data_IF_974751738208
#
_entry.id   IF_974751738208
#
_cell.length_a   1.000
_cell.length_b   1.000
_cell.length_c   1.000
_cell.angle_alpha   90.00
_cell.angle_beta   90.00
_cell.angle_gamma   90.00
#
_symmetry.space_group_name_H-M   'P 1'
#
loop_
_entity.id
_entity.type
_entity.pdbx_description
1 polymer ?
#
# COMPACT_ATOMS: atom_id res chain seq x y z
N UNK A 1 25.33 -19.06 -10.24
CA UNK A 1 26.61 -17.77 -10.82
C UNK A 1 28.07 -18.31 -10.33
N UNK A 2 28.39 -17.49 -11.97
CA UNK A 2 30.13 -17.92 -12.16
C UNK A 2 30.69 -16.68 -10.95
N UNK A 3 32.02 -16.94 -10.35
CA UNK A 3 32.39 -15.87 -9.92
C UNK A 3 34.09 -16.18 -10.18
N UNK A 4 35.20 -15.70 -9.54
CA UNK A 4 36.23 -16.04 -10.03
C UNK A 4 36.86 -16.33 -8.18
N UNK A 5 37.63 -17.52 -7.64
CA UNK A 5 38.57 -17.43 -7.00
C UNK A 5 39.96 -17.28 -6.74
N UNK A 6 40.35 -16.02 -6.91
CA UNK A 6 41.63 -15.16 -6.64
C UNK A 6 42.99 -16.49 -5.79
N UNK A 7 43.64 -17.01 -6.39
CA UNK A 7 44.73 -17.54 -5.27
C UNK A 7 45.87 -16.97 -6.11
N UNK A 8 46.79 -16.79 -4.80
CA UNK A 8 48.49 -16.12 -4.81
C UNK A 8 48.81 -17.50 -4.08
N UNK A 9 50.44 -17.70 -5.01
CA UNK A 9 50.89 -18.54 -4.81
C UNK A 9 52.53 -18.05 -4.89
N UNK A 10 53.35 -18.27 -4.08
CA UNK A 10 54.61 -17.71 -4.06
C UNK A 10 55.76 -19.02 -4.50
N UNK A 11 56.59 -18.90 -5.38
CA UNK A 11 57.42 -19.66 -6.10
C UNK A 11 58.70 -18.92 -6.29
N UNK A 12 59.56 -20.20 -5.96
CA UNK A 12 61.47 -20.13 -6.09
C UNK A 12 61.64 -19.91 -7.23
N UNK A 13 60.82 -20.71 -8.22
CA UNK A 13 61.59 -21.17 -9.42
C UNK A 13 60.68 -20.94 -10.56
N UNK A 14 60.62 -20.63 -11.85
CA UNK A 14 59.77 -20.60 -13.06
C UNK A 14 59.50 -22.09 -13.02
N UNK A 15 57.95 -22.29 -13.09
CA UNK A 15 57.82 -24.31 -13.52
C UNK A 15 55.72 -24.03 -13.68
N UNK A 16 55.85 -25.60 -14.04
CA UNK A 16 54.20 -25.57 -14.21
C UNK A 16 53.75 -26.21 -13.05
N UNK A 17 52.80 -26.33 -12.51
CA UNK A 17 52.06 -26.53 -11.19
C UNK A 17 50.57 -27.03 -11.46
N UNK A 18 50.01 -28.34 -11.04
CA UNK A 18 48.71 -28.63 -11.07
C UNK A 18 48.01 -28.32 -10.23
N UNK A 19 47.24 -27.65 -10.70
CA UNK A 19 46.16 -26.91 -9.68
C UNK A 19 44.95 -27.73 -9.38
N UNK A 20 43.99 -28.17 -8.06
CA UNK A 20 43.10 -28.71 -8.24
C UNK A 20 42.41 -27.90 -6.95
N UNK A 21 40.70 -27.37 -7.29
CA UNK A 21 39.91 -27.03 -6.66
C UNK A 21 38.82 -27.52 -5.98
N UNK A 22 38.60 -27.57 -4.57
CA UNK A 22 37.54 -28.85 -4.30
C UNK A 22 36.20 -28.18 -3.60
N UNK A 23 35.00 -28.28 -3.83
CA UNK A 23 33.87 -27.27 -3.17
C UNK A 23 33.45 -28.20 -2.31
N UNK A 24 33.61 -28.57 -1.36
CA UNK A 24 33.48 -29.75 0.14
C UNK A 24 34.41 -30.91 -0.49
N UNK A 25 33.88 -31.80 -1.00
CA UNK A 25 34.52 -32.75 -1.58
C UNK A 25 34.34 -32.94 -3.09
N UNK A 26 33.26 -32.30 -4.00
CA UNK A 26 33.35 -31.86 -4.95
C UNK A 26 34.68 -31.29 -5.70
N UNK A 27 35.08 -32.00 -6.76
CA UNK A 27 35.94 -31.65 -7.62
C UNK A 27 35.39 -29.81 -8.64
N UNK A 28 35.72 -29.18 -8.33
CA UNK A 28 35.05 -27.94 -8.75
C UNK A 28 36.10 -27.46 -10.34
N UNK A 29 37.31 -27.62 -9.89
CA UNK A 29 38.36 -27.16 -11.45
C UNK A 29 39.50 -28.09 -10.94
N UNK A 30 40.10 -28.46 -12.09
CA UNK A 30 41.71 -29.07 -12.12
C UNK A 30 42.14 -28.07 -13.73
N UNK A 31 43.21 -27.75 -13.42
CA UNK A 31 43.98 -27.35 -14.66
C UNK A 31 45.68 -27.21 -14.26
N UNK A 32 46.51 -26.66 -14.98
CA UNK A 32 47.61 -26.65 -14.87
C UNK A 32 48.08 -24.59 -14.65
N UNK A 33 48.92 -24.34 -13.76
CA UNK A 33 49.49 -23.13 -13.67
C UNK A 33 51.16 -23.02 -13.84
N UNK A 34 51.32 -21.87 -15.15
CA UNK A 34 52.30 -21.56 -15.29
C UNK A 34 53.17 -20.59 -14.26
N UNK A 35 53.74 -21.25 -13.16
CA UNK A 35 54.60 -20.08 -12.02
C UNK A 35 55.81 -19.37 -12.18
N UNK A 36 55.88 -18.25 -11.97
CA UNK A 36 57.13 -17.40 -12.01
C UNK A 36 57.79 -17.29 -10.76
N UNK A 37 59.15 -16.84 -10.72
CA UNK A 37 59.79 -16.86 -10.07
C UNK A 37 59.59 -15.83 -8.74
N UNK A 38 58.94 -15.62 -7.57
CA UNK A 38 58.27 -14.66 -7.07
C UNK A 38 56.48 -15.07 -7.08
N UNK A 39 56.05 -14.03 -6.56
CA UNK A 39 54.24 -14.05 -6.08
C UNK A 39 54.16 -14.27 -7.41
N UNK A 40 52.77 -14.86 -7.31
CA UNK A 40 51.70 -15.05 -8.56
C UNK A 40 50.47 -14.41 -8.34
N UNK A 41 49.61 -14.38 -9.32
CA UNK A 41 48.18 -14.36 -9.14
C UNK A 41 47.57 -15.16 -10.08
N UNK A 42 46.29 -16.00 -10.03
CA UNK A 42 45.70 -16.35 -10.64
C UNK A 42 44.28 -16.08 -10.48
N UNK A 43 43.25 -16.00 -11.20
CA UNK A 43 41.89 -16.12 -11.30
C UNK A 43 40.98 -17.38 -11.80
N UNK A 44 40.48 -18.38 -11.13
CA UNK A 44 39.70 -19.18 -11.43
C UNK A 44 38.78 -19.08 -11.50
N UNK A 45 37.95 -19.91 -12.49
CA UNK A 45 36.47 -19.84 -12.46
C UNK A 45 35.97 -20.79 -12.07
N UNK A 46 35.05 -20.29 -10.98
CA UNK A 46 33.86 -21.84 -10.47
C UNK A 46 33.03 -20.68 -10.49
N UNK A 47 31.63 -21.81 -9.88
CA UNK A 47 30.56 -21.97 -9.92
C UNK A 47 29.87 -22.25 -8.68
N UNK A 48 29.20 -20.99 -8.12
CA UNK A 48 28.48 -20.95 -6.89
C UNK A 48 27.69 -22.58 -7.25
N UNK A 49 27.86 -22.87 -5.62
CA UNK A 49 26.45 -24.51 -5.44
C UNK A 49 25.54 -23.88 -4.87
N UNK A 50 25.05 -24.82 -3.73
CA UNK A 50 24.02 -24.84 -3.08
C UNK A 50 24.02 -23.31 -2.24
N UNK A 51 23.08 -22.75 -2.30
CA UNK A 51 22.66 -21.74 -0.76
C UNK A 51 23.11 -22.48 0.41
N UNK A 52 24.53 -21.72 1.10
CA UNK A 52 24.84 -22.08 2.38
C UNK A 52 26.37 -21.69 2.50
N UNK A 53 26.73 -22.45 3.39
CA UNK A 53 28.29 -22.13 4.21
C UNK A 53 29.52 -22.98 2.99
N UNK A 54 29.72 -22.56 1.67
CA UNK A 54 30.96 -23.22 1.00
C UNK A 54 31.93 -23.07 1.50
N UNK A 55 32.85 -24.20 1.61
CA UNK A 55 34.57 -24.48 1.57
C UNK A 55 35.11 -24.22 0.49
N UNK A 56 35.69 -24.10 -0.20
CA UNK A 56 37.01 -24.25 -1.18
C UNK A 56 38.48 -24.58 -0.81
N UNK A 57 38.78 -25.62 -1.33
CA UNK A 57 40.15 -26.31 -0.95
C UNK A 57 40.45 -26.07 -2.02
N UNK A 58 42.42 -25.54 -2.40
CA UNK A 58 42.62 -25.21 -3.33
C UNK A 58 44.39 -25.98 -2.68
N UNK A 59 44.85 -26.85 -3.82
CA UNK A 59 45.09 -27.88 -3.76
C UNK A 59 46.07 -27.50 -4.95
N UNK A 60 47.86 -27.61 -4.53
CA UNK A 60 48.82 -27.26 -5.93
C UNK A 60 49.91 -28.35 -5.69
N UNK A 61 50.07 -29.20 -6.58
CA UNK A 61 50.84 -30.39 -6.99
C UNK A 61 52.24 -29.56 -7.86
N UNK A 62 53.17 -29.46 -7.31
CA UNK A 62 54.46 -29.57 -8.10
C UNK A 62 54.97 -30.52 -8.52
N UNK A 63 55.72 -30.67 -9.78
CA UNK A 63 56.48 -31.50 -10.33
C UNK A 63 57.47 -32.43 -8.86
N UNK A 64 57.21 -33.88 -9.28
CA UNK A 64 58.07 -34.29 -7.71
C UNK A 64 59.46 -34.39 -7.74
N UNK A 65 60.27 -34.15 -6.72
CA UNK A 65 61.05 -33.48 -5.98
C UNK A 65 61.71 -32.39 -5.79
N UNK A 66 60.46 -31.36 -6.49
CA UNK A 66 61.27 -29.71 -6.64
C UNK A 66 60.28 -28.70 -5.60
N UNK A 67 59.56 -29.60 -4.54
CA UNK A 67 58.92 -29.28 -3.21
C UNK A 67 59.69 -29.45 -2.19
N UNK A 68 60.11 -28.28 -1.19
CA UNK A 68 60.59 -28.54 -0.24
C UNK A 68 59.44 -28.31 1.14
N UNK A 69 58.43 -28.19 0.73
CA UNK A 69 57.63 -27.55 2.18
C UNK A 69 55.96 -27.88 1.31
N UNK A 70 55.38 -29.26 1.24
CA UNK A 70 54.35 -29.70 0.80
C UNK A 70 53.18 -29.26 1.83
N UNK A 71 53.53 -28.97 3.27
CA UNK A 71 52.52 -28.44 3.62
C UNK A 71 51.54 -27.07 3.46
N UNK A 72 52.34 -26.42 3.06
CA UNK A 72 51.67 -25.04 2.08
C UNK A 72 51.09 -25.17 0.78
N UNK A 73 51.22 -26.32 0.82
CA UNK A 73 50.71 -26.92 -1.10
C UNK A 73 48.61 -26.97 -0.95
N UNK A 74 48.10 -26.58 0.11
CA UNK A 74 47.19 -26.85 0.39
C UNK A 74 46.55 -25.48 1.06
N UNK A 75 45.09 -24.90 0.75
CA UNK A 75 44.80 -23.99 1.73
C UNK A 75 43.38 -24.09 1.49
N UNK A 76 42.36 -23.76 2.51
CA UNK A 76 41.20 -23.49 2.34
C UNK A 76 40.40 -21.71 2.50
N UNK A 77 39.16 -21.78 1.63
CA UNK A 77 39.08 -20.34 1.84
C UNK A 77 37.29 -20.81 2.22
N UNK A 78 36.73 -19.88 2.82
CA UNK A 78 35.32 -19.88 3.03
C UNK A 78 34.52 -18.83 2.81
N UNK A 79 33.54 -19.54 2.14
CA UNK A 79 32.31 -18.22 1.59
C UNK A 79 30.73 -18.44 1.74
N UNK A 80 29.80 -17.45 2.24
CA UNK A 80 28.24 -18.33 1.92
C UNK A 80 27.98 -17.62 0.32
N UNK A 81 27.17 -18.68 0.18
CA UNK A 81 26.46 -18.92 -1.27
C UNK A 81 25.27 -18.09 -0.75
N UNK A 82 24.25 -16.93 -1.25
CA UNK A 82 23.31 -16.44 -0.80
C UNK A 82 22.67 -17.05 -1.97
N UNK A 83 21.18 -17.32 -1.70
CA UNK A 83 20.29 -17.80 -2.73
C UNK A 83 19.44 -16.89 -3.83
N UNK A 84 19.12 -16.90 -4.07
CA UNK A 84 17.77 -15.93 -4.81
C UNK A 84 17.65 -15.22 -3.86
N UNK A 85 17.09 -14.14 -3.99
CA UNK A 85 16.11 -13.15 -3.04
C UNK A 85 15.00 -13.45 -3.01
N UNK A 86 14.51 -14.00 -1.45
CA UNK A 86 12.94 -14.43 -1.38
C UNK A 86 12.23 -13.29 -1.49
N UNK A 87 11.10 -12.96 -2.08
CA UNK A 87 10.21 -11.71 -1.83
C UNK A 87 8.85 -12.40 -1.46
N UNK A 88 8.08 -11.55 -0.49
CA UNK A 88 7.12 -11.99 0.45
C UNK A 88 6.07 -10.43 -0.33
N UNK A 89 5.03 -11.18 -1.32
CA UNK A 89 3.64 -10.58 -1.82
C UNK A 89 2.96 -10.14 -0.75
N UNK A 90 2.09 -9.05 -0.55
CA UNK A 90 1.31 -9.04 0.65
C UNK A 90 -0.12 -8.83 -0.28
N UNK A 91 -1.18 -9.75 -0.78
CA UNK A 91 -2.40 -9.23 -1.30
C UNK A 91 -3.77 -9.74 -0.71
N UNK A 92 -4.82 -8.73 -1.07
CA UNK A 92 -5.76 -9.59 -0.55
C UNK A 92 -6.37 -10.61 -1.53
N UNK A 93 -6.29 -12.09 -0.95
CA UNK A 93 -7.12 -13.34 -1.94
C UNK A 93 -7.78 -13.33 -2.50
N UNK A 94 -9.11 -12.68 -2.17
CA UNK A 94 -10.83 -12.26 -2.38
C UNK A 94 -10.62 -11.57 -3.86
N UNK A 95 -11.27 -11.99 -5.04
CA UNK A 95 -10.99 -11.32 -5.99
C UNK A 95 -12.64 -10.83 -6.40
N UNK A 96 -12.13 -9.07 -6.41
CA UNK A 96 -13.55 -8.33 -6.55
C UNK A 96 -13.62 -8.60 -7.75
N UNK A 97 -14.69 -8.90 -8.16
CA UNK A 97 -15.30 -8.80 -9.42
C UNK A 97 -15.66 -9.80 -10.48
N UNK A 98 -15.27 -10.79 -10.00
CA UNK A 98 -14.77 -12.46 -10.70
C UNK A 98 -13.86 -12.67 -11.58
N UNK A 99 -12.90 -11.73 -11.39
CA UNK A 99 -11.33 -11.65 -12.15
C UNK A 99 -10.82 -12.53 -11.32
N UNK A 100 -10.13 -13.76 -11.37
CA UNK A 100 -8.71 -14.72 -10.82
C UNK A 100 -7.61 -13.53 -10.41
N UNK A 101 -7.36 -14.01 -9.20
CA UNK A 101 -6.39 -12.61 -8.37
C UNK A 101 -5.28 -11.83 -9.15
N UNK A 102 -5.28 -10.53 -9.44
CA UNK A 102 -4.44 -9.66 -10.24
C UNK A 102 -3.40 -9.62 -9.91
N UNK A 103 -2.72 -10.49 -8.86
CA UNK A 103 -1.46 -10.60 -8.21
C UNK A 103 -0.85 -11.51 -8.86
N UNK A 104 -1.81 -12.28 -9.46
CA UNK A 104 -0.75 -13.36 -10.08
C UNK A 104 -0.41 -13.53 -11.45
N UNK A 105 -0.97 -12.54 -12.31
CA UNK A 105 0.11 -12.03 -13.21
C UNK A 105 1.56 -11.18 -12.99
N UNK A 106 1.77 -10.69 -11.81
CA UNK A 106 2.84 -9.74 -10.75
C UNK A 106 3.71 -11.10 -10.30
N UNK A 107 3.04 -12.03 -9.45
CA UNK A 107 3.49 -13.25 -9.35
C UNK A 107 4.55 -14.38 -10.29
N UNK A 108 3.55 -14.22 -12.06
CA UNK A 108 4.42 -15.35 -12.33
C UNK A 108 5.33 -14.62 -12.99
N UNK A 109 5.08 -13.16 -13.79
CA UNK A 109 6.08 -12.64 -13.96
C UNK A 109 7.41 -12.24 -13.00
N UNK A 110 7.47 -12.46 -11.85
CA UNK A 110 8.15 -12.74 -10.96
C UNK A 110 9.14 -13.63 -10.82
N UNK A 111 8.34 -14.84 -10.57
CA UNK A 111 8.97 -16.37 -10.80
C UNK A 111 8.75 -16.81 -12.40
N UNK A 112 8.82 -16.05 -13.39
CA UNK A 112 9.38 -15.99 -14.43
C UNK A 112 10.96 -15.48 -14.86
N UNK A 113 11.34 -14.43 -13.64
CA UNK A 113 12.52 -13.97 -13.63
C UNK A 113 13.55 -14.74 -11.91
N UNK A 114 12.82 -15.81 -12.31
CA UNK A 114 13.59 -16.49 -10.92
C UNK A 114 13.58 -16.24 -9.62
N UNK A 115 12.62 -15.29 -9.37
CA UNK A 115 12.22 -14.42 -7.94
C UNK A 115 11.25 -15.53 -7.57
N UNK A 116 12.15 -16.21 -6.29
CA UNK A 116 11.24 -16.96 -5.64
C UNK A 116 10.26 -15.64 -4.54
N UNK A 117 8.56 -16.23 -4.78
CA UNK A 117 7.84 -15.61 -4.24
C UNK A 117 6.82 -16.15 -3.00
N UNK A 118 6.56 -15.73 -1.82
CA UNK A 118 5.70 -16.10 -0.98
C UNK A 118 4.70 -15.59 -0.99
N UNK A 119 3.24 -15.90 -1.23
CA UNK A 119 2.22 -14.97 -1.42
C UNK A 119 1.06 -15.16 0.35
N UNK A 120 0.80 -14.30 0.39
CA UNK A 120 0.20 -13.97 1.79
C UNK A 120 -1.09 -12.94 2.37
N UNK A 121 -1.99 -13.37 2.91
CA UNK A 121 -2.82 -12.22 2.91
C UNK A 121 -2.36 -10.83 4.16
N UNK A 122 -3.34 -9.87 3.72
CA UNK A 122 -2.64 -8.86 4.96
C UNK A 122 -2.65 -9.77 6.52
N UNK A 123 -3.43 -10.32 6.65
CA UNK A 123 -3.82 -10.75 8.29
C UNK A 123 -2.58 -11.63 8.52
N UNK A 124 -2.21 -11.98 7.37
CA UNK A 124 -0.94 -12.83 7.85
C UNK A 124 0.82 -12.62 7.36
N UNK A 125 0.43 -11.05 7.21
CA UNK A 125 2.08 -10.78 7.15
C UNK A 125 2.75 -10.86 8.42
N UNK A 126 3.83 -11.48 8.83
CA UNK A 126 4.68 -11.38 9.82
C UNK A 126 5.05 -10.07 10.30
N UNK A 127 4.48 -10.47 11.77
CA UNK A 127 5.58 -9.04 12.56
C UNK A 127 6.08 -9.09 13.24
N UNK A 128 7.14 -10.49 12.70
CA UNK A 128 8.69 -10.98 13.69
C UNK A 128 9.58 -10.69 12.84
N UNK A 129 10.66 -9.74 13.42
CA UNK A 129 11.62 -9.24 12.13
C UNK A 129 12.53 -10.15 11.35
N UNK A 130 12.79 -11.63 12.55
CA UNK A 130 13.65 -12.68 12.38
C UNK A 130 12.60 -13.64 11.04
N UNK A 131 12.02 -13.54 10.95
CA UNK A 131 10.48 -13.89 9.77
C UNK A 131 11.05 -12.97 8.41
N UNK A 132 10.39 -11.79 8.40
CA UNK A 132 10.81 -10.43 8.00
C UNK A 132 11.69 -10.34 7.02
N UNK A 133 13.20 -10.78 7.86
CA UNK A 133 14.34 -10.74 7.41
C UNK A 133 15.30 -12.12 6.38
N UNK A 134 14.32 -12.77 6.45
CA UNK A 134 14.09 -14.09 5.38
C UNK A 134 13.62 -13.84 3.82
N UNK A 135 13.32 -12.83 4.11
CA UNK A 135 12.88 -11.98 2.64
C UNK A 135 13.77 -10.31 2.06
N UNK A 136 14.14 -10.71 0.70
CA UNK A 136 14.71 -9.60 0.02
C UNK A 136 13.82 -7.99 0.11
N UNK A 137 12.58 -8.48 -0.01
CA UNK A 137 11.56 -7.22 -0.01
C UNK A 137 10.46 -7.96 0.11
N UNK A 138 9.55 -6.92 0.75
CA UNK A 138 8.01 -7.33 1.03
C UNK A 138 7.16 -5.86 -0.21
N UNK A 139 6.18 -6.57 -0.85
CA UNK A 139 5.91 -5.96 -1.59
C UNK A 139 4.13 -6.22 -1.52
N UNK A 140 3.36 -4.96 -1.78
CA UNK A 140 1.73 -4.81 -0.91
C UNK A 140 1.46 -4.45 -2.37
N UNK A 141 0.43 -5.26 -2.33
CA UNK A 141 -0.39 -4.94 -3.28
C UNK A 141 -1.63 -4.72 -3.02
N UNK A 142 -2.49 -3.33 -3.43
CA UNK A 142 -3.51 -2.93 -2.73
C UNK A 142 -4.10 -2.98 -1.66
N UNK A 143 -3.05 -2.85 -0.77
CA UNK A 143 -3.61 -3.23 0.74
C UNK A 143 -3.99 -2.31 1.64
N UNK A 144 -5.08 -2.23 1.90
CA UNK A 144 -4.96 -1.19 3.05
C UNK A 144 -4.98 -0.99 4.49
N UNK A 145 -4.12 -0.03 5.21
CA UNK A 145 -3.85 0.04 5.98
C UNK A 145 -4.40 -0.72 7.50
N UNK A 146 -6.00 -0.24 7.02
CA UNK A 146 -6.78 -1.31 8.09
C UNK A 146 -6.68 -3.04 8.16
N UNK A 147 -6.39 -2.99 6.62
CA UNK A 147 -6.47 -4.40 7.03
C UNK A 147 -4.91 -5.23 7.47
N UNK A 148 -3.78 -4.03 8.27
CA UNK A 148 -2.34 -4.44 8.51
C UNK A 148 -2.71 -3.82 10.26
N UNK A 149 -2.36 -4.61 11.20
CA UNK A 149 -1.96 -4.03 12.61
C UNK A 149 -1.39 -3.17 12.78
N UNK A 150 -0.98 -2.67 13.58
CA UNK A 150 -0.32 -1.18 14.41
C UNK A 150 1.36 -1.87 14.46
N UNK A 151 0.95 -3.53 14.80
CA UNK A 151 2.62 -3.96 14.89
C UNK A 151 2.87 -4.31 13.71
N UNK A 152 2.74 -4.77 12.51
CA UNK A 152 2.85 -5.18 11.43
C UNK A 152 3.37 -3.79 10.30
N UNK A 153 2.70 -3.32 10.62
CA UNK A 153 3.66 -1.61 10.03
C UNK A 153 4.92 -1.17 11.10
N UNK A 154 4.71 -1.37 11.99
CA UNK A 154 5.97 -1.16 12.93
C UNK A 154 7.12 -2.12 12.68
N UNK A 155 6.85 -3.25 12.43
CA UNK A 155 8.03 -4.16 12.46
C UNK A 155 8.16 -3.42 10.92
N UNK A 156 7.33 -3.58 9.79
CA UNK A 156 7.96 -3.22 8.25
C UNK A 156 8.84 -2.09 8.59
N UNK A 157 8.60 -1.19 9.07
CA UNK A 157 9.28 0.27 9.48
C UNK A 157 10.70 -0.47 9.74
N UNK A 158 10.79 -1.26 10.92
CA UNK A 158 12.27 -1.66 11.75
C UNK A 158 12.87 -2.40 10.68
N UNK A 159 11.91 -3.42 9.99
CA UNK A 159 12.37 -4.17 8.61
C UNK A 159 13.31 -3.11 7.51
N UNK A 160 12.46 -2.33 7.14
CA UNK A 160 12.89 -1.37 5.89
C UNK A 160 14.39 -0.63 6.63
N UNK A 161 14.09 0.40 8.00
CA UNK A 161 15.13 1.45 7.99
C UNK A 161 16.31 0.44 8.80
N UNK A 162 15.70 -0.59 9.28
CA UNK A 162 16.73 -0.48 10.69
C UNK A 162 17.90 -2.20 9.75
N UNK A 163 17.25 -3.16 9.41
CA UNK A 163 17.82 -4.24 8.76
C UNK A 163 17.87 -4.12 7.22
N UNK A 164 17.72 -2.95 6.66
CA UNK A 164 17.80 -2.88 5.34
C UNK A 164 17.46 -3.49 4.32
N UNK A 165 16.13 -4.27 4.32
CA UNK A 165 14.82 -4.58 3.50
C UNK A 165 13.84 -3.89 2.73
N UNK A 166 13.51 -4.48 1.66
CA UNK A 166 12.72 -3.70 0.57
C UNK A 166 11.23 -3.41 0.76
N UNK A 167 11.07 -2.39 0.48
CA UNK A 167 9.32 -2.09 0.83
C UNK A 167 9.10 -1.92 -0.82
N UNK A 168 8.25 -2.26 -1.25
CA UNK A 168 7.14 -1.71 -2.84
C UNK A 168 6.25 -2.07 -2.48
N UNK A 169 5.27 -0.66 -2.77
CA UNK A 169 4.19 -0.48 -2.36
C UNK A 169 3.22 -0.29 -3.85
N UNK A 170 2.26 -0.81 -4.26
CA UNK A 170 2.06 -1.20 -5.62
C UNK A 170 0.55 -0.71 -5.48
N UNK A 171 0.31 0.36 -6.32
CA UNK A 171 -1.76 1.02 -5.84
C UNK A 171 -2.63 0.51 -6.09
N UNK A 172 -3.72 0.80 -6.00
CA UNK A 172 -4.96 -0.19 -6.62
C UNK A 172 -5.78 1.20 -5.67
N UNK A 173 -7.29 1.01 -5.93
CA UNK A 173 -8.23 1.70 -5.49
C UNK A 173 -8.61 1.60 -3.66
N UNK A 174 -7.90 0.71 -2.97
CA UNK A 174 -7.66 0.58 -1.18
C UNK A 174 -6.15 1.05 -1.18
N UNK A 175 -5.57 1.18 -1.49
CA UNK A 175 -4.36 1.63 -1.11
C UNK A 175 -3.51 3.16 -0.58
N UNK A 176 -2.70 3.10 -0.41
CA UNK A 176 -2.23 5.00 -0.03
C UNK A 176 -3.07 5.45 0.42
N UNK A 177 -3.40 7.09 -0.05
CA UNK A 177 -4.42 8.04 1.07
C UNK A 177 -5.81 6.89 1.29
N UNK A 178 -5.95 7.10 -0.09
CA UNK A 178 -7.93 5.95 -0.28
C UNK A 178 -7.59 4.65 0.78
N UNK A 179 -6.43 4.00 0.75
CA UNK A 179 -6.25 2.64 1.88
C UNK A 179 -5.92 3.44 3.48
N UNK A 180 -6.24 4.08 3.55
CA UNK A 180 -5.67 5.32 5.20
C UNK A 180 -4.29 5.30 5.43
N UNK A 181 -3.29 5.18 4.63
CA UNK A 181 -2.24 5.08 4.83
C UNK A 181 -1.94 6.52 5.58
N UNK A 182 -2.31 7.44 5.85
CA UNK A 182 -2.24 8.95 6.54
C UNK A 182 -1.65 8.77 8.22
N UNK A 183 -0.75 9.34 8.72
CA UNK A 183 0.17 9.06 9.61
C UNK A 183 -0.04 7.91 10.78
N UNK A 184 0.36 6.82 9.54
CA UNK A 184 0.76 5.18 10.01
C UNK A 184 2.26 5.68 9.66
N UNK A 185 3.37 4.32 10.06
CA UNK A 185 4.44 4.10 10.05
C UNK A 185 4.70 3.91 8.12
N UNK A 186 3.41 3.04 7.64
CA UNK A 186 3.59 2.92 6.08
C UNK A 186 3.69 4.45 5.42
N UNK A 187 3.33 5.50 5.66
CA UNK A 187 3.67 6.99 4.79
C UNK A 187 4.46 7.22 5.50
N UNK A 188 5.72 6.54 6.73
CA UNK A 188 7.03 7.31 6.86
C UNK A 188 7.51 7.06 5.96
N UNK A 189 7.71 5.14 5.57
CA UNK A 189 8.45 4.61 5.30
C UNK A 189 8.12 4.83 3.64
N UNK A 190 7.30 5.05 2.81
CA UNK A 190 7.01 5.15 1.70
C UNK A 190 7.49 6.62 1.09
N UNK A 191 8.09 6.95 -0.53
CA UNK A 191 8.70 8.15 -0.70
C UNK A 191 7.89 8.96 -1.26
N UNK A 192 6.50 8.89 -0.64
CA UNK A 192 5.12 9.39 -1.35
C UNK A 192 4.51 10.60 0.00
N UNK A 193 3.91 11.52 -0.02
CA UNK A 193 3.20 11.74 1.18
C UNK A 193 1.60 11.36 0.28
N UNK A 194 0.68 11.18 1.27
CA UNK A 194 -0.43 10.93 1.56
C UNK A 194 -1.17 11.84 1.04
N UNK A 195 -0.87 13.31 1.25
CA UNK A 195 -1.41 14.24 0.74
C UNK A 195 -1.15 15.38 -0.34
N UNK A 196 -2.22 15.48 -1.32
CA UNK A 196 -2.16 16.67 -2.08
C UNK A 196 -1.76 18.13 -1.39
N UNK A 197 -0.88 18.41 -1.20
CA UNK A 197 0.03 19.76 -0.87
C UNK A 197 -0.68 20.91 -1.49
N UNK A 198 -0.93 20.90 -2.79
CA UNK A 198 -1.50 22.13 -3.83
C UNK A 198 -2.89 21.94 -3.89
N UNK A 199 -3.82 23.29 -2.87
CA UNK A 199 -5.26 23.45 -3.43
C UNK A 199 -5.58 23.34 -4.37
N UNK A 200 -5.18 23.69 -5.16
CA UNK A 200 -5.74 23.69 -6.80
C UNK A 200 -5.58 22.51 -7.38
N UNK A 201 -4.94 21.76 -6.87
CA UNK A 201 -5.05 20.40 -7.19
C UNK A 201 -5.78 19.36 -6.45
N UNK A 202 -6.20 19.98 -5.62
CA UNK A 202 -7.98 18.89 -4.56
C UNK A 202 -8.82 18.82 -5.22
N UNK A 203 -9.54 17.68 -5.81
CA UNK A 203 -10.52 17.00 -6.53
C UNK A 203 -11.79 17.87 -5.37
N UNK A 204 -12.66 18.41 -5.90
CA UNK A 204 -13.64 19.22 -5.42
C UNK A 204 -14.07 17.84 -4.63
N UNK A 205 -14.56 17.53 -3.09
CA UNK A 205 -15.71 17.07 -2.49
C UNK A 205 -16.92 17.18 -1.93
N UNK A 206 -17.84 16.41 -2.33
CA UNK A 206 -19.38 16.45 -1.62
C UNK A 206 -19.80 15.12 -0.95
N UNK A 207 -19.78 15.72 0.21
CA UNK A 207 -19.66 14.88 1.34
C UNK A 207 -21.29 15.14 2.14
N UNK A 208 -21.75 13.68 2.36
CA UNK A 208 -23.29 14.06 2.63
C UNK A 208 -23.42 12.71 3.61
N UNK A 209 -23.97 13.69 4.68
CA UNK A 209 -24.06 12.84 6.26
C UNK A 209 -25.75 12.34 6.17
N UNK A 210 -25.51 11.21 6.63
CA UNK A 210 -26.56 10.44 6.47
C UNK A 210 -27.19 10.20 7.91
N UNK A 211 -28.19 11.23 9.02
CA UNK A 211 -28.52 11.03 9.90
C UNK A 211 -29.32 10.21 10.78
N UNK A 212 -29.56 9.27 11.51
CA UNK A 212 -30.44 8.40 11.80
C UNK A 212 -31.24 9.56 13.10
N UNK A 213 -32.21 10.06 13.45
CA UNK A 213 -32.92 10.98 14.70
C UNK A 213 -34.00 10.16 14.75
N UNK A 214 -34.07 8.79 15.08
CA UNK A 214 -35.09 7.56 15.14
C UNK A 214 -35.23 7.75 16.79
N UNK A 215 -35.76 7.83 17.66
CA UNK A 215 -36.92 7.74 19.04
C UNK A 215 -35.04 7.29 19.56
N UNK A 216 -34.61 6.07 19.11
CA UNK A 216 -33.34 5.95 19.91
C UNK A 216 -32.25 6.73 20.44
N UNK A 217 -32.05 7.58 19.45
CA UNK A 217 -31.47 8.22 19.41
C UNK A 217 -31.30 9.87 20.34
N UNK A 218 -32.24 9.63 21.28
CA UNK A 218 -33.00 10.23 22.20
C UNK A 218 -32.00 9.90 23.87
N UNK A 219 -31.89 8.86 23.59
CA UNK A 219 -30.78 8.04 24.63
C UNK A 219 -29.51 9.10 24.93
N UNK A 220 -29.42 9.10 26.59
CA UNK A 220 -27.96 9.84 26.55
C UNK A 220 -27.07 9.13 27.16
N UNK A 221 -25.66 9.87 27.06
CA UNK A 221 -25.00 9.06 26.95
C UNK A 221 -24.02 9.75 27.41
N UNK A 222 -23.22 9.66 28.78
CA UNK A 222 -22.46 11.16 29.14
C UNK A 222 -22.87 12.33 29.86
N UNK A 223 -24.60 12.26 30.00
CA UNK A 223 -25.33 13.77 29.89
C UNK A 223 -25.88 14.33 29.01
N UNK A 224 -25.62 13.53 27.59
CA UNK A 224 -25.78 14.26 25.44
C UNK A 224 -26.35 13.30 25.34
N UNK A 225 -27.38 13.60 24.35
CA UNK A 225 -28.33 12.61 23.31
C UNK A 225 -27.02 12.32 22.42
N UNK A 226 -27.61 10.91 22.02
CA UNK A 226 -26.31 10.33 21.15
C UNK A 226 -27.16 11.18 19.59
N UNK A 227 -27.74 12.02 19.22
CA UNK A 227 -28.45 12.80 18.63
C UNK A 227 -27.89 13.92 18.39
N UNK A 228 -27.17 14.89 19.71
CA UNK A 228 -26.32 15.87 19.89
C UNK A 228 -25.05 15.61 19.66
N UNK A 229 -24.54 14.18 19.46
CA UNK A 229 -23.79 13.99 19.55
C UNK A 229 -23.10 13.71 17.81
N UNK A 230 -24.55 13.49 17.08
CA UNK A 230 -24.11 13.27 16.04
C UNK A 230 -24.18 14.82 14.70
N UNK A 231 -25.53 15.82 15.59
CA UNK A 231 -24.72 17.30 15.10
C UNK A 231 -23.37 17.76 15.40
N UNK A 232 -22.71 17.05 16.46
CA UNK A 232 -21.53 17.88 16.23
C UNK A 232 -20.39 17.33 15.82
N UNK A 233 -21.01 15.68 15.75
CA UNK A 233 -20.09 14.93 14.65
C UNK A 233 -20.01 15.82 13.45
N UNK A 234 -20.84 16.32 12.40
CA UNK A 234 -21.21 16.71 11.43
C UNK A 234 -20.75 18.11 11.45
N UNK A 235 -20.66 19.05 12.64
CA UNK A 235 -19.99 20.52 12.94
C UNK A 235 -18.51 20.47 13.03
N UNK A 236 -17.81 19.29 13.27
CA UNK A 236 -16.85 19.14 13.64
C UNK A 236 -16.24 18.72 12.25
N UNK A 237 -16.97 17.75 11.01
CA UNK A 237 -16.72 17.48 10.16
C UNK A 237 -16.06 19.20 9.21
N UNK A 238 -17.48 20.01 9.30
CA UNK A 238 -17.20 21.34 8.07
C UNK A 238 -16.16 22.18 8.70
N UNK A 239 -14.93 21.29 9.88
CA UNK A 239 -14.11 22.43 10.19
C UNK A 239 -12.99 21.51 9.31
N UNK A 240 -12.99 20.57 8.60
CA UNK A 240 -12.07 19.73 8.05
C UNK A 240 -11.98 20.03 6.78
N UNK A 241 -13.46 20.47 6.11
CA UNK A 241 -13.73 20.74 4.48
C UNK A 241 -13.34 22.29 4.16
N UNK A 242 -12.96 22.34 3.03
CA UNK A 242 -12.36 23.68 1.96
C UNK A 242 -13.85 23.89 1.93
N UNK A 243 -13.54 25.88 1.45
CA UNK A 243 -14.74 26.38 1.00
C UNK A 243 -15.15 26.01 -0.17
N UNK A 244 -14.35 24.80 -1.26
CA UNK A 244 -15.11 24.65 -2.07
C UNK A 244 -15.57 23.59 -2.40
N UNK A 245 -15.18 22.73 -1.27
CA UNK A 245 -16.28 21.32 -0.84
C UNK A 245 -18.05 21.78 -0.83
N UNK A 246 -18.52 20.68 -0.68
CA UNK A 246 -20.03 20.37 -0.92
C UNK A 246 -20.55 19.78 0.13
N UNK A 247 -21.33 20.05 0.75
CA UNK A 247 -22.29 19.14 2.27
C UNK A 247 -23.27 19.28 1.27
N UNK A 248 -23.84 17.85 2.19
CA UNK A 248 -25.58 17.99 2.38
C UNK A 248 -25.80 16.93 3.90
N UNK A 249 -26.79 17.32 4.09
CA UNK A 249 -27.42 16.71 5.41
C UNK A 249 -28.55 16.10 5.11
N UNK A 250 -28.85 14.79 5.58
CA UNK A 250 -29.92 14.23 5.53
C UNK A 250 -30.22 14.07 7.05
N UNK A 251 -31.34 13.92 7.06
CA UNK A 251 -32.27 13.47 8.23
C UNK A 251 -33.23 12.40 8.28
N UNK A 252 -33.29 11.33 8.89
CA UNK A 252 -34.50 10.31 8.71
C UNK A 252 -34.76 9.42 10.29
N UNK A 253 -36.10 9.08 10.08
CA UNK A 253 -36.70 8.26 10.93
C UNK A 253 -37.57 7.67 10.21
N UNK A 254 -39.13 7.55 10.00
CA UNK A 254 -39.56 6.65 9.24
C UNK A 254 -40.10 7.50 7.72
N UNK A 255 -39.27 8.24 7.58
CA UNK A 255 -39.00 9.41 6.24
C UNK A 255 -37.93 9.38 6.65
N UNK A 256 -37.28 10.22 4.90
CA UNK A 256 -35.79 10.95 4.58
C UNK A 256 -36.18 12.53 4.24
N UNK A 257 -35.41 13.37 4.78
CA UNK A 257 -35.54 14.76 4.19
C UNK A 257 -34.44 15.21 4.51
N UNK A 258 -34.11 16.24 3.57
CA UNK A 258 -32.68 16.88 3.55
C UNK A 258 -32.81 17.54 4.46
N UNK A 259 -32.36 17.99 5.53
CA UNK A 259 -31.82 18.73 6.33
C UNK A 259 -30.44 20.21 5.76
N UNK A 260 -30.37 19.87 4.92
CA UNK A 260 -29.01 21.00 4.00
C UNK A 260 -29.18 20.22 2.83
N UNK A 261 -29.98 20.47 2.16
CA UNK A 261 -29.40 19.81 0.38
C UNK A 261 -27.85 19.98 -0.54
N UNK A 262 -27.63 19.45 -0.88
CA UNK A 262 -25.96 19.57 -1.55
C UNK A 262 -25.71 20.93 -1.89
N UNK A 263 -25.11 21.39 -0.90
CA UNK A 263 -24.36 23.09 -1.65
C UNK A 263 -22.93 23.67 -1.53
N UNK A 264 -22.51 24.15 -1.78
CA UNK A 264 -21.05 24.51 -1.48
C UNK A 264 -21.23 24.78 0.42
N UNK A 265 -19.64 25.13 0.56
CA UNK A 265 -19.72 25.35 1.93
C UNK A 265 -19.26 27.10 2.33
N UNK A 266 -20.06 27.58 1.54
CA UNK A 266 -19.27 29.25 1.59
C UNK A 266 -20.29 29.91 2.83
N UNK A 267 -21.01 29.42 3.47
CA UNK A 267 -21.53 29.55 5.13
C UNK A 267 -21.58 28.35 5.74
N UNK A 268 -20.54 28.00 6.50
CA UNK A 268 -20.90 27.03 7.46
C UNK A 268 -21.61 27.29 8.50
N UNK A 269 -21.73 28.65 9.12
CA UNK A 269 -23.04 28.56 9.94
C UNK A 269 -24.31 28.61 9.55
N UNK A 270 -24.83 28.82 8.11
CA UNK A 270 -26.02 28.54 7.82
C UNK A 270 -26.17 26.58 7.78
N UNK A 271 -25.30 25.88 7.83
CA UNK A 271 -25.13 24.73 7.86
C UNK A 271 -25.29 24.19 9.43
N UNK A 272 -24.59 24.83 10.56
CA UNK A 272 -24.61 24.43 11.62
C UNK A 272 -26.11 24.35 12.35
N UNK A 273 -26.58 25.77 12.06
CA UNK A 273 -27.78 25.95 12.23
C UNK A 273 -28.72 25.20 11.78
N UNK A 274 -28.98 24.80 10.70
CA UNK A 274 -29.63 23.68 10.03
C UNK A 274 -29.61 22.83 10.60
N UNK A 275 -28.32 22.04 10.76
CA UNK A 275 -28.35 21.24 11.45
C UNK A 275 -28.59 20.64 13.09
N UNK A 276 -28.43 21.87 13.72
CA UNK A 276 -28.87 22.01 15.29
C UNK A 276 -30.74 21.96 15.25
N UNK A 277 -31.22 22.16 14.12
CA UNK A 277 -32.94 21.62 14.41
C UNK A 277 -32.87 20.09 14.16
N UNK A 278 -32.02 19.53 13.99
CA UNK A 278 -32.55 18.14 14.24
C UNK A 278 -32.81 17.74 15.44
N UNK A 279 -34.17 16.59 15.78
CA UNK A 279 -34.33 16.27 16.48
C UNK A 279 -34.87 14.64 16.97
N UNK A 280 -34.85 14.66 17.99
CA UNK A 280 -34.85 12.47 17.67
C UNK A 280 -36.10 12.30 18.43
N UNK A 281 -36.94 11.65 16.76
CA UNK A 281 -38.61 11.09 16.92
C UNK A 281 -38.42 10.13 16.26
N UNK A 282 -39.54 8.89 15.95
CA UNK A 282 -39.93 8.17 14.94
C UNK A 282 -39.30 6.85 14.77
N UNK A 283 -39.70 6.03 13.86
CA UNK A 283 -39.01 4.86 13.59
C UNK A 283 -37.76 4.89 12.79
N UNK A 284 -36.82 3.97 12.24
CA UNK A 284 -35.91 3.66 11.30
C UNK A 284 -35.91 3.38 10.37
N UNK A 285 -35.24 3.82 8.93
CA UNK A 285 -36.12 3.53 7.64
C UNK A 285 -34.22 4.39 7.01
N UNK A 286 -33.46 3.35 7.09
CA UNK A 286 -32.28 3.37 6.67
C UNK A 286 -32.48 3.91 5.15
N UNK A 287 -33.31 3.09 4.21
CA UNK A 287 -33.48 2.60 2.39
C UNK A 287 -33.92 4.35 2.53
N UNK A 288 -35.01 4.68 3.11
CA UNK A 288 -35.03 6.36 2.43
C UNK A 288 -34.17 7.23 2.59
N UNK A 289 -33.01 6.92 3.61
CA UNK A 289 -31.75 8.02 3.72
C UNK A 289 -30.97 8.00 2.30
N UNK A 290 -30.51 6.55 2.49
CA UNK A 290 -29.57 6.20 1.16
C UNK A 290 -30.27 6.44 -0.08
N UNK A 291 -31.94 6.39 -0.21
CA UNK A 291 -32.20 6.93 -1.97
C UNK A 291 -32.20 8.08 -2.07
N UNK A 292 -32.40 9.12 -0.95
CA UNK A 292 -32.74 10.34 -1.14
C UNK A 292 -31.35 11.42 -1.53
N UNK A 293 -30.29 10.26 -1.45
CA UNK A 293 -29.09 10.77 -1.00
C UNK A 293 -28.37 10.08 -2.99
N UNK A 294 -29.03 8.99 -3.13
CA UNK A 294 -28.64 8.26 -4.42
C UNK A 294 -29.54 8.88 -5.54
N UNK A 295 -30.59 9.91 -5.22
CA UNK A 295 -31.44 10.80 -6.56
C UNK A 295 -30.46 11.76 -6.65
N UNK A 296 -29.56 11.95 -5.81
CA UNK A 296 -29.25 13.96 -5.77
C UNK A 296 -27.35 13.57 -6.15
N UNK A 297 -26.61 12.66 -5.78
CA UNK A 297 -24.99 12.63 -5.61
C UNK A 297 -25.10 11.70 -7.12
N UNK A 298 -25.47 11.27 -7.85
CA UNK A 298 -24.91 11.03 -9.16
C UNK A 298 -24.78 12.08 -10.15
N UNK A 299 -25.80 13.48 -9.89
CA UNK A 299 -25.91 14.60 -10.86
C UNK A 299 -25.09 15.55 -10.40
N UNK A 300 -24.35 15.34 -9.25
CA UNK A 300 -22.94 16.47 -8.92
C UNK A 300 -21.87 15.98 -9.61
N UNK A 301 -21.56 17.23 -9.39
CA UNK A 301 -20.23 17.88 -10.32
C UNK A 301 -19.10 17.35 -9.58
N UNK A 302 -19.03 17.28 -8.50
CA UNK A 302 -17.12 16.94 -7.58
C UNK A 302 -17.05 15.69 -7.97
N UNK A 303 -16.03 15.56 -8.03
CA UNK A 303 -14.81 14.29 -8.71
C UNK A 303 -15.05 13.26 -7.53
N UNK A 304 -15.27 13.65 -5.89
CA UNK A 304 -15.12 12.99 -5.12
C UNK A 304 -16.60 12.91 -4.31
N UNK A 305 -17.19 11.22 -4.14
CA UNK A 305 -18.36 11.58 -4.06
C UNK A 305 -18.62 10.45 -2.77
N UNK A 306 -19.00 11.05 -1.55
CA UNK A 306 -18.83 10.51 -0.03
C UNK A 306 -19.71 10.23 0.64
N UNK A 307 -20.04 9.28 1.61
CA UNK A 307 -21.59 8.76 2.15
C UNK A 307 -21.59 8.50 3.67
N UNK A 308 -21.07 9.03 4.44
CA UNK A 308 -21.39 9.14 6.12
C UNK A 308 -22.62 8.78 6.78
N UNK A 309 -23.36 7.14 6.64
CA UNK A 309 -24.95 6.95 7.17
C UNK A 309 -24.05 6.71 8.87
N UNK A 310 -24.57 7.41 10.13
CA UNK A 310 -24.90 7.05 11.22
C UNK A 310 -26.34 6.40 11.73
N UNK A 311 -26.47 5.44 12.43
CA UNK A 311 -27.66 4.82 12.93
C UNK A 311 -27.53 3.83 14.36
N UNK A 312 -28.00 4.04 15.16
CA UNK A 312 -28.01 3.05 16.56
C UNK A 312 -28.70 1.93 16.50
N UNK A 313 -30.01 1.84 15.68
CA UNK A 313 -30.62 1.37 15.10
C UNK A 313 -30.75 -0.14 13.86
N UNK A 314 -31.68 -1.00 14.47
CA UNK A 314 -31.91 -2.10 13.33
C UNK A 314 -33.05 -1.74 12.43
N UNK A 315 -32.85 -1.93 10.83
CA UNK A 315 -33.65 -1.56 9.85
C UNK A 315 -33.40 -3.12 9.21
N UNK A 316 -34.93 -2.85 7.87
CA UNK A 316 -34.30 -3.95 7.06
C UNK A 316 -33.33 -3.64 6.13
N UNK A 317 -32.49 -4.47 5.59
CA UNK A 317 -31.43 -4.80 4.82
C UNK A 317 -32.16 -4.75 3.40
N UNK A 318 -33.46 -4.93 2.93
CA UNK A 318 -33.90 -5.32 1.98
C UNK A 318 -33.62 -4.02 0.43
N UNK A 319 -32.75 -4.27 -0.13
CA UNK A 319 -32.62 -3.25 -1.29
C UNK A 319 -31.46 -2.15 -1.08
N UNK A 320 -31.13 -2.24 0.54
CA UNK A 320 -30.09 -1.22 1.05
C UNK A 320 -28.61 -1.54 0.56
N UNK A 321 -28.05 -2.75 0.41
CA UNK A 321 -26.95 -3.11 -0.36
C UNK A 321 -26.79 -3.25 -1.61
N UNK A 322 -28.07 -3.53 -2.24
CA UNK A 322 -27.65 -3.65 -4.06
C UNK A 322 -27.81 -2.19 -4.60
N UNK A 323 -28.47 -0.90 -4.39
CA UNK A 323 -28.37 0.01 -3.71
C UNK A 323 -27.27 1.00 -3.58
N UNK A 324 -26.34 0.25 -2.70
CA UNK A 324 -25.32 0.98 -2.25
C UNK A 324 -23.89 0.23 -3.00
N UNK A 325 -24.40 -0.53 -3.37
CA UNK A 325 -23.32 -0.96 -4.56
C UNK A 325 -23.54 -0.92 -5.99
N UNK A 326 -24.66 -0.43 -6.49
CA UNK A 326 -24.59 0.49 -7.88
C UNK A 326 -24.45 1.70 -7.49
N UNK A 327 -24.51 2.44 -6.55
CA UNK A 327 -23.88 4.00 -6.68
C UNK A 327 -22.42 4.10 -6.21
N UNK A 328 -21.77 2.72 -5.79
CA UNK A 328 -20.39 2.51 -6.10
C UNK A 328 -19.94 1.99 -7.28
N UNK A 329 -19.93 1.08 -8.08
CA UNK A 329 -20.16 0.48 -8.94
C UNK A 329 -20.13 1.63 -10.15
N UNK A 330 -21.35 2.07 -10.41
CA UNK A 330 -21.98 2.74 -11.94
C UNK A 330 -21.20 4.45 -11.19
N UNK A 331 -21.42 5.02 -9.92
CA UNK A 331 -21.32 6.42 -10.36
C UNK A 331 -19.58 6.59 -8.83
N UNK A 332 -18.81 5.85 -8.90
CA UNK A 332 -17.46 5.45 -7.59
C UNK A 332 -18.35 6.60 -6.61
N UNK A 333 -19.51 6.62 -5.80
CA UNK A 333 -19.89 7.16 -4.85
C UNK A 333 -19.41 6.40 -3.77
N UNK A 334 -18.50 6.40 -2.38
CA UNK A 334 -18.46 5.59 -1.38
C UNK A 334 -18.93 5.98 -0.37
N UNK A 335 -19.34 4.64 0.86
CA UNK A 335 -20.25 5.30 1.52
C UNK A 335 -20.00 4.31 2.95
N UNK A 336 -19.23 5.05 3.97
CA UNK A 336 -18.88 4.79 5.50
C UNK A 336 -20.24 4.43 6.29
N UNK A 337 -20.26 3.37 6.88
CA UNK A 337 -21.43 3.51 8.35
C UNK A 337 -20.73 3.45 9.36
N UNK A 338 -21.31 3.95 10.90
CA UNK A 338 -20.88 4.00 11.76
C UNK A 338 -22.84 3.36 12.66
N UNK A 339 -22.08 2.57 13.29
CA UNK A 339 -23.39 2.03 13.80
C UNK A 339 -22.82 1.95 15.31
N UNK A 340 -24.14 2.57 16.18
CA UNK A 340 -23.40 2.84 17.88
C UNK A 340 -24.99 2.20 18.35
N UNK A 341 -23.68 1.48 19.66
CA UNK A 341 -24.56 0.42 20.09
C UNK A 341 -24.72 -1.03 19.95
N UNK A 342 -25.75 -1.68 21.09
CA UNK A 342 -25.82 -3.03 20.54
C UNK A 342 -27.17 -3.39 19.00
N UNK A 343 -27.80 -2.38 19.50
CA UNK A 343 -29.00 -2.01 18.27
C UNK A 343 -28.81 -2.07 17.32
N UNK A 344 -27.36 -1.70 16.85
CA UNK A 344 -26.76 -0.89 15.45
C UNK A 344 -26.82 -2.16 14.80
N UNK A 345 -27.71 -2.16 13.49
CA UNK A 345 -27.77 -3.03 12.30
C UNK A 345 -26.79 -3.95 11.91
N UNK A 346 -27.01 -5.31 12.05
CA UNK A 346 -26.27 -6.35 11.88
C UNK A 346 -25.46 -6.06 9.95
N UNK A 347 -26.05 -5.31 8.84
CA UNK A 347 -25.64 -5.69 7.87
C UNK A 347 -24.90 -4.25 7.60
N UNK A 348 -24.53 -3.85 8.22
CA UNK A 348 -23.99 -2.18 7.99
C UNK A 348 -22.12 -2.71 8.06
N UNK A 349 -21.92 -3.75 8.35
CA UNK A 349 -20.22 -3.88 7.69
C UNK A 349 -20.54 -4.35 6.20
N UNK A 350 -21.32 -5.25 6.33
CA UNK A 350 -21.09 -5.42 4.45
C UNK A 350 -22.11 -4.17 3.97
N UNK A 351 -22.66 -3.22 3.97
CA UNK A 351 -23.24 -2.26 3.48
C UNK A 351 -22.15 -0.99 3.33
N UNK A 352 -21.08 -0.91 4.15
CA UNK A 352 -19.60 -0.13 4.22
C UNK A 352 -19.11 -0.74 2.75
N UNK A 353 -18.65 -1.96 3.03
CA UNK A 353 -18.05 -2.96 2.22
C UNK A 353 -18.33 -3.15 0.99
N UNK A 354 -19.74 -2.92 0.34
CA UNK A 354 -20.64 -2.75 -0.60
C UNK A 354 -20.37 -1.81 -1.02
N UNK A 355 -20.50 -0.91 -0.68
CA UNK A 355 -20.06 0.79 -0.61
C UNK A 355 -18.72 1.09 -0.74
N UNK A 356 -17.52 0.34 -0.81
CA UNK A 356 -16.32 0.72 -0.56
C UNK A 356 -16.26 1.73 0.08
N UNK A 357 -16.51 1.88 1.64
CA UNK A 357 -15.95 2.49 2.37
C UNK A 357 -15.82 2.01 3.39
N UNK A 358 -16.01 2.51 5.23
CA UNK A 358 -15.01 2.03 6.01
C UNK A 358 -16.56 1.80 7.11
N UNK A 359 -16.90 0.93 8.11
CA UNK A 359 -17.71 0.78 8.94
C UNK A 359 -17.31 0.96 10.11
N UNK A 360 -17.30 1.61 10.93
CA UNK A 360 -16.90 2.15 12.49
C UNK A 360 -18.20 1.40 13.62
N UNK A 361 -17.95 0.44 14.35
CA UNK A 361 -18.76 0.42 15.48
C UNK A 361 -18.18 0.66 16.77
N UNK A 362 -19.11 1.79 17.78
CA UNK A 362 -18.82 1.95 19.27
C UNK A 362 -20.06 1.76 19.49
N UNK A 363 -19.16 1.28 21.26
CA UNK A 363 -20.47 1.21 22.09
C UNK A 363 -20.67 3.24 23.00
N UNK A 364 -19.44 3.55 23.06
CA UNK A 364 -19.59 4.45 23.47
C UNK A 364 -20.02 6.01 22.39
N UNK A 365 -20.76 6.44 22.42
CA UNK A 365 -21.36 7.56 21.81
C UNK A 365 -20.52 8.90 21.66
N UNK A 366 -20.07 8.92 22.60
CA UNK A 366 -18.98 10.27 22.89
C UNK A 366 -17.50 10.32 21.54
N UNK A 367 -17.88 9.20 21.41
CA UNK A 367 -16.20 9.08 20.09
C UNK A 367 -16.86 9.19 18.51
N UNK A 368 -18.16 9.56 18.55
CA UNK A 368 -19.26 9.66 17.34
C UNK A 368 -18.43 11.18 16.26
N UNK A 369 -17.67 12.13 17.21
CA UNK A 369 -17.33 13.16 16.89
C UNK A 369 -16.01 13.12 15.74
N UNK A 370 -14.93 12.37 16.35
CA UNK A 370 -14.00 11.73 16.46
C UNK A 370 -13.82 10.75 15.27
N UNK A 371 -14.95 9.98 14.87
CA UNK A 371 -15.21 8.90 14.10
C UNK A 371 -15.60 10.00 12.69
N UNK A 372 -16.50 10.51 12.78
CA UNK A 372 -16.94 11.32 11.64
C UNK A 372 -15.60 12.37 10.80
N UNK A 373 -14.97 13.03 12.11
CA UNK A 373 -13.62 13.38 12.05
C UNK A 373 -12.81 13.01 11.53
N UNK A 374 -12.30 11.72 11.83
CA UNK A 374 -11.35 10.54 11.01
C UNK A 374 -12.03 10.63 9.39
N UNK A 375 -13.20 9.72 9.23
CA UNK A 375 -13.88 9.49 7.92
C UNK A 375 -13.52 11.19 6.73
N UNK A 376 -14.35 11.94 7.70
CA UNK A 376 -14.00 13.13 6.63
C UNK A 376 -12.34 13.39 6.16
N UNK A 377 -11.17 13.15 6.90
CA UNK A 377 -10.08 13.47 6.45
C UNK A 377 -10.13 12.67 5.56
N UNK A 378 -10.28 11.35 5.98
CA UNK A 378 -10.04 10.18 4.72
C UNK A 378 -10.44 10.65 3.76
N UNK A 379 -12.02 10.86 3.38
CA UNK A 379 -12.44 11.21 2.01
C UNK A 379 -11.90 12.52 1.33
N UNK A 380 -11.75 13.69 2.47
CA UNK A 380 -10.69 15.04 1.96
C UNK A 380 -9.25 14.53 1.19
N UNK A 381 -8.91 13.49 1.81
CA UNK A 381 -7.33 13.27 1.43
C UNK A 381 -7.45 12.12 -0.11
N UNK A 382 -8.15 11.39 0.21
CA UNK A 382 -8.95 10.51 -0.70
C UNK A 382 -8.72 10.63 -2.41
N UNK A 383 -7.60 10.55 -3.20
CA UNK A 383 -7.69 10.94 -4.46
C UNK A 383 -7.57 9.57 -5.64
N UNK A 384 -8.66 9.66 -6.22
CA UNK A 384 -8.33 8.36 -7.20
C UNK A 384 -8.31 9.43 -8.92
N UNK A 385 -7.41 8.99 -9.63
CA UNK A 385 -7.11 10.02 -11.20
C UNK A 385 -7.64 8.53 -11.87
N UNK A 386 -8.60 8.09 -12.31
CA UNK A 386 -9.45 7.73 -13.15
C UNK A 386 -9.41 8.35 -14.72
N UNK A 387 -8.34 8.35 -15.26
CA UNK A 387 -7.97 9.16 -16.82
C UNK A 387 -6.47 8.45 -17.58
N UNK A 388 -6.82 8.11 -18.90
CA UNK A 388 -5.42 7.61 -19.53
C UNK A 388 -5.12 8.15 -19.62
N UNK A 389 -3.46 7.96 -19.80
CA UNK A 389 -2.06 8.86 -19.61
C UNK A 389 -1.25 7.60 -20.18
N UNK A 390 -0.32 8.29 -20.50
CA UNK A 390 1.20 7.87 -20.69
C UNK A 390 2.47 8.16 -19.73
N UNK A 391 3.25 7.27 -18.86
CA UNK A 391 3.76 8.07 -17.85
C UNK A 391 5.26 8.55 -18.72
N UNK A 392 5.55 9.23 -18.26
CA UNK A 392 6.76 10.08 -18.76
C UNK A 392 7.78 10.22 -17.73
N UNK A 393 9.32 9.44 -17.99
CA UNK A 393 10.07 9.45 -17.01
C UNK A 393 10.78 10.84 -16.90
N UNK A 394 11.41 11.26 -15.79
CA UNK A 394 11.39 12.67 -15.66
C UNK A 394 13.22 12.36 -14.73
N UNK A 395 13.15 11.23 -14.10
CA UNK A 395 14.32 10.99 -14.02
C UNK A 395 15.65 9.46 -14.16
N UNK A 396 16.62 9.35 -14.69
CA UNK A 396 17.04 7.70 -14.91
C UNK A 396 17.08 6.98 -13.48
N UNK A 397 16.25 6.21 -13.49
CA UNK A 397 16.92 4.59 -12.70
C UNK A 397 17.13 3.22 -13.08
N UNK A 398 17.76 3.14 -12.29
CA UNK A 398 18.17 1.57 -12.43
C UNK A 398 16.75 0.11 -12.65
N UNK A 399 15.76 1.22 -11.82
CA UNK A 399 14.16 0.20 -11.75
C UNK A 399 14.01 -0.07 -13.25
N UNK A 400 14.12 1.11 -14.39
CA UNK A 400 13.52 0.91 -15.74
C UNK A 400 15.06 0.41 -16.81
N UNK A 401 15.62 -0.17 -16.36
CA UNK A 401 17.00 -0.38 -17.07
C UNK A 401 16.40 -1.84 -17.63
N UNK A 402 16.27 -1.80 -19.25
CA UNK A 402 15.70 -2.44 -20.27
C UNK A 402 14.10 -1.88 -20.70
N UNK A 403 13.64 -1.55 -20.10
CA UNK A 403 12.35 -0.75 -20.26
C UNK A 403 12.72 0.52 -21.11
N UNK A 404 12.11 0.32 -22.82
CA UNK A 404 12.36 1.83 -23.29
C UNK A 404 10.98 2.31 -23.41
N UNK A 405 9.88 2.17 -22.76
CA UNK A 405 8.97 3.22 -22.58
C UNK A 405 7.52 2.01 -21.92
N UNK A 406 6.92 3.30 -21.28
CA UNK A 406 6.21 2.85 -19.97
C UNK A 406 4.77 2.51 -20.80
N UNK A 407 3.76 1.31 -20.68
CA UNK A 407 2.90 0.95 -21.09
C UNK A 407 1.43 2.37 -20.80
N UNK A 408 0.89 2.59 -21.27
CA UNK A 408 -0.75 3.23 -21.32
C UNK A 408 -1.08 2.31 -19.68
N UNK A 409 -1.30 3.86 -18.73
CA UNK A 409 -2.41 3.85 -17.87
C UNK A 409 -3.71 4.65 -17.82
N UNK A 410 -4.77 3.75 -16.61
CA UNK A 410 -6.10 4.24 -17.13
C UNK A 410 -6.59 5.46 -15.55
N UNK A 411 -5.10 4.91 -14.99
CA UNK A 411 -5.92 5.73 -13.19
C UNK A 411 -4.56 5.36 -12.34
N UNK A 412 -4.69 5.76 -11.07
CA UNK A 412 -3.67 6.10 -10.36
C UNK A 412 -4.00 6.91 -8.73
N UNK A 413 -3.56 6.65 -8.05
CA UNK A 413 -3.58 7.00 -6.73
C UNK A 413 -2.83 8.68 -6.30
N UNK A 414 -3.88 9.69 -6.46
CA UNK A 414 -2.59 11.21 -6.74
C UNK A 414 -2.31 11.26 -5.51
N UNK A 415 -0.81 11.64 -4.91
CA UNK A 415 0.42 11.36 -4.22
C UNK A 415 1.24 12.78 -4.66
N UNK A 416 1.68 13.37 -3.37
CA UNK A 416 2.71 14.01 -3.80
C UNK A 416 4.30 13.41 -3.10
N UNK A 417 5.07 13.55 -4.30
CA UNK A 417 6.55 13.14 -4.36
C UNK A 417 7.14 14.15 -2.78
N UNK A 418 7.86 13.23 -1.56
CA UNK A 418 8.64 13.60 -0.80
C UNK A 418 9.82 14.00 -1.30
N UNK A 419 10.50 15.28 -0.61
CA UNK A 419 11.58 16.36 -1.27
C UNK A 419 12.72 15.63 -1.05
N UNK A 420 13.05 14.80 -0.19
CA UNK A 420 14.23 13.20 -0.93
C UNK A 420 13.85 12.26 -1.55
N UNK A 421 12.81 12.05 -1.98
CA UNK A 421 12.39 11.04 -2.70
C UNK A 421 12.72 11.05 -4.59
N UNK A 422 13.15 10.24 -4.68
CA UNK A 422 13.48 10.87 -6.26
C UNK A 422 12.16 10.00 -7.29
N UNK A 423 12.04 10.68 -7.77
CA UNK A 423 10.18 10.57 -8.56
C UNK A 423 10.76 10.06 -10.30
N UNK A 424 10.55 9.04 -10.33
CA UNK A 424 11.22 8.58 -11.72
C UNK A 424 9.88 8.01 -12.98
N UNK A 425 8.81 8.05 -12.65
CA UNK A 425 7.93 8.50 -13.54
C UNK A 425 6.63 9.06 -12.88
N UNK A 426 6.54 9.97 -13.73
CA UNK A 426 5.35 10.45 -13.51
C UNK A 426 3.81 10.87 -14.76
N UNK A 427 2.53 11.20 -14.35
CA UNK A 427 1.67 11.59 -15.15
C UNK A 427 1.84 13.06 -15.76
N UNK A 428 1.99 13.45 -16.73
CA UNK A 428 2.28 14.48 -17.44
C UNK A 428 1.51 15.09 -17.76
N UNK A 429 -0.07 14.99 -17.50
CA UNK A 429 -1.56 15.77 -17.88
C UNK A 429 -1.81 16.29 -16.59
N UNK A 430 -0.75 15.83 -15.12
CA UNK A 430 -0.98 16.04 -14.18
C UNK A 430 -1.49 17.74 -13.93
N UNK A 431 -2.60 18.27 -13.33
CA UNK A 431 -3.03 19.55 -12.91
C UNK A 431 -1.79 20.72 -12.93
N UNK A 432 -0.81 20.12 -12.23
CA UNK A 432 0.36 20.87 -11.62
C UNK A 432 1.59 20.37 -12.23
N UNK A 433 2.10 21.29 -14.03
CA UNK A 433 3.16 20.94 -14.56
C UNK A 433 4.70 21.07 -13.73
N UNK A 434 4.41 21.84 -12.22
CA UNK A 434 5.42 22.60 -12.31
C UNK A 434 5.68 21.02 -11.13
N UNK A 435 4.96 20.61 -10.42
CA UNK A 435 5.01 19.29 -9.62
C UNK A 435 4.04 18.34 -10.01
N UNK A 436 4.23 17.14 -11.26
CA UNK A 436 3.10 16.69 -11.41
C UNK A 436 3.33 15.23 -10.75
N UNK A 437 2.09 14.77 -10.70
CA UNK A 437 2.45 13.25 -9.67
C UNK A 437 2.77 12.42 -10.07
N UNK A 438 3.29 11.84 -9.06
CA UNK A 438 4.54 10.74 -9.02
C UNK A 438 3.62 9.24 -9.12
N UNK A 439 4.19 8.41 -10.50
CA UNK A 439 3.51 7.41 -10.48
C UNK A 439 4.35 6.55 -10.41
N UNK A 440 5.80 6.87 -10.77
CA UNK A 440 7.10 5.74 -9.77
C UNK A 440 7.63 6.78 -9.04
N UNK A 441 8.08 6.66 -7.43
CA UNK A 441 8.49 6.83 -6.81
C UNK A 441 10.02 6.25 -6.03
N UNK A 442 10.66 6.45 -5.88
CA UNK A 442 11.78 5.71 -4.96
C UNK A 442 12.95 6.33 -3.87
N UNK A 443 12.97 5.73 -3.08
CA UNK A 443 14.10 6.62 -2.11
C UNK A 443 14.72 5.43 -0.92
N UNK A 444 15.63 6.30 -0.08
CA UNK A 444 16.42 5.00 0.77
C UNK A 444 15.77 5.82 1.92
N UNK A 445 15.72 4.66 2.88
CA UNK A 445 14.62 4.58 4.12
C UNK A 445 15.59 3.75 5.33
N UNK A 446 16.42 4.76 5.75
CA UNK A 446 17.22 4.27 6.85
C UNK A 446 18.53 3.62 5.59
N UNK A 447 18.57 2.26 5.80
CA UNK A 447 19.51 0.99 5.53
C UNK A 447 18.70 0.49 4.11
N UNK A 448 17.31 0.43 4.53
CA UNK A 448 16.73 -0.20 3.18
C UNK A 448 16.10 0.66 2.06
N UNK A 449 15.52 0.52 1.19
CA UNK A 449 14.72 1.10 0.13
C UNK A 449 13.48 0.38 -0.23
N UNK A 450 12.48 1.43 -0.47
CA UNK A 450 11.10 1.92 -0.35
C UNK A 450 10.57 2.47 -1.81
N UNK A 451 9.77 1.70 -2.44
CA UNK A 451 9.34 2.23 -3.68
C UNK A 451 7.72 2.54 -3.76
N UNK A 452 7.01 3.36 -4.12
CA UNK A 452 5.72 3.66 -4.48
C UNK A 452 5.48 3.34 -5.86
N UNK A 453 4.08 2.58 -6.69
CA UNK A 453 3.93 2.36 -7.39
C UNK A 453 2.64 3.14 -7.22
N UNK A 454 2.12 4.05 -7.60
CA UNK A 454 0.78 4.88 -7.46
C UNK A 454 -0.36 3.82 -8.34
N UNK A 455 0.28 3.72 -9.59
CA UNK A 455 -0.93 3.19 -10.20
C UNK A 455 -1.14 1.28 -9.91
N UNK A 456 -1.80 0.41 -10.15
CA UNK A 456 -2.20 -0.74 -9.85
C UNK A 456 -1.52 -1.63 -10.47
N UNK A 457 -1.16 -3.24 -10.10
CA UNK A 457 -1.17 -4.51 -10.95
C UNK A 457 -2.08 -5.19 -11.00
N UNK A 458 -3.29 -4.97 -11.16
CA UNK A 458 -4.85 -5.42 -10.72
C UNK A 458 -5.37 -5.79 -12.25
N UNK A 459 -4.76 -5.36 -13.27
CA UNK A 459 -5.26 -4.94 -14.44
C UNK A 459 -6.77 -3.53 -14.72
N UNK A 460 -7.24 -3.15 -13.58
CA UNK A 460 -7.87 -2.01 -13.10
C UNK A 460 -7.54 -0.74 -14.31
N UNK A 461 -6.29 -0.30 -13.97
CA UNK A 461 -5.35 0.88 -14.43
C UNK A 461 -4.55 0.54 -15.79
N UNK A 462 -3.79 -0.45 -14.70
CA UNK A 462 -2.55 -1.14 -15.72
C UNK A 462 -2.93 -2.40 -16.53
N UNK A 463 -3.90 -2.23 -17.76
CA UNK A 463 -3.76 -3.04 -18.62
C UNK A 463 -2.63 -3.46 -19.39
N UNK A 464 -2.10 -4.55 -19.56
CA UNK A 464 -0.93 -5.12 -20.58
C UNK A 464 -1.83 -5.13 -21.71
#
# INVERSE_FOLDING_TARGET
EEFALEVQIESTADRPVGVRVLAGDALAYEGELQLRRGPNSFSLPLRAGEPGFAAYRVQITPAAGTDTFYQNNELAAFTQVTGPPRLLLVANPQPRDGAAGAEQDLVAALQASNLPVDVVAPARLPAELPVLSEYASVILVDVPARALTQRQMLALETYVRDLGGGLVAVGGPTSFGVGGYFRTPLADILPVDMEIKDQKRRARLTLVFIIDKSGSMSEVSGGVQKVDLAKEAVIRSLELLSPSDKVGVIAFDDSAAWVVPITALDDPGAVMNAVGTIRADGGTDILAGVQLAAGALPQDDSAVKHIILLTDGGADPTGIPELVRRLYQESGITLSAVGVGPGAAPFLPQLAQEGGGLYHFTDDPSTIPAIFAEETTLATRAYIVEQEFFPRQVNPSPILSGIESAPRLLGYIGTTAKSAAQTILVNPDSPDPEAPDPILAAWQFGLGKAVAWTSDATGRWAKA
#
